data_IF_133584106531
#
_entry.id   IF_133584106531
#
_cell.length_a   1.000
_cell.length_b   1.000
_cell.length_c   1.000
_cell.angle_alpha   90.00
_cell.angle_beta   90.00
_cell.angle_gamma   90.00
#
_symmetry.space_group_name_H-M   'P 1'
#
loop_
_entity.id
_entity.type
_entity.pdbx_description
1 polymer ?
#
# COMPACT_ATOMS: atom_id res chain seq x y z
N UNK A 1 -24.34 -34.94 14.27
CA UNK A 1 -24.08 -33.43 14.80
C UNK A 1 -22.86 -34.52 15.15
N UNK A 2 -21.56 -33.20 15.36
CA UNK A 2 -21.49 -31.89 14.91
C UNK A 2 -20.36 -31.73 13.66
N UNK A 3 -20.22 -30.58 13.21
CA UNK A 3 -19.58 -29.86 12.03
C UNK A 3 -18.10 -29.96 12.59
N UNK A 4 -17.08 -30.44 11.57
CA UNK A 4 -15.56 -29.61 11.35
C UNK A 4 -15.46 -28.66 12.18
N UNK A 5 -14.06 -28.18 13.01
CA UNK A 5 -14.13 -26.60 13.43
C UNK A 5 -13.13 -26.60 12.48
N UNK A 6 -13.77 -25.22 11.67
CA UNK A 6 -12.89 -24.06 11.16
C UNK A 6 -11.54 -23.88 11.83
N UNK A 7 -10.15 -23.83 11.26
CA UNK A 7 -9.49 -23.35 12.17
C UNK A 7 -8.96 -21.80 11.73
N UNK A 8 -9.60 -20.91 12.60
CA UNK A 8 -9.49 -19.62 12.85
C UNK A 8 -7.89 -19.37 13.07
N UNK A 9 -6.64 -19.39 11.64
CA UNK A 9 -5.68 -18.81 12.23
C UNK A 9 -5.63 -17.41 12.30
N UNK A 10 -6.21 -16.53 13.52
CA UNK A 10 -6.06 -15.74 14.02
C UNK A 10 -4.61 -15.60 14.24
N UNK A 11 -3.48 -15.34 13.81
CA UNK A 11 -2.44 -15.44 13.91
C UNK A 11 -2.10 -14.66 14.98
N UNK A 12 -1.66 -14.73 16.60
CA UNK A 12 -1.94 -13.75 17.41
C UNK A 12 -0.38 -12.69 17.35
N UNK A 13 -0.85 -11.31 17.20
CA UNK A 13 -0.03 -10.33 16.77
C UNK A 13 0.10 -10.48 18.52
N UNK A 14 1.31 -9.86 18.95
CA UNK A 14 1.97 -9.92 20.17
C UNK A 14 0.99 -9.02 21.05
N UNK A 15 0.88 -8.70 22.05
CA UNK A 15 -0.46 -7.80 22.95
C UNK A 15 1.16 -6.47 23.25
N UNK A 16 1.12 -5.41 22.27
CA UNK A 16 1.94 -4.39 22.35
C UNK A 16 0.39 -3.32 22.55
N UNK A 17 0.89 -2.50 23.45
CA UNK A 17 -0.38 -1.60 23.34
C UNK A 17 -1.18 -1.19 22.15
N UNK A 18 -2.53 -0.63 22.39
CA UNK A 18 -3.24 -0.54 21.01
C UNK A 18 -1.57 0.04 19.96
N UNK A 19 -1.95 0.03 18.90
CA UNK A 19 -0.93 0.36 17.76
C UNK A 19 -1.40 1.79 17.39
N UNK A 20 -0.13 3.04 17.85
CA UNK A 20 -0.36 4.22 17.60
C UNK A 20 -0.42 4.56 16.54
N UNK A 21 -1.48 5.21 15.84
CA UNK A 21 -1.47 5.50 14.54
C UNK A 21 -0.88 6.68 14.27
N UNK A 22 0.12 6.75 13.24
CA UNK A 22 1.39 7.44 12.72
C UNK A 22 0.89 8.32 11.70
N UNK A 23 -0.25 7.70 10.63
CA UNK A 23 -0.94 8.43 9.57
C UNK A 23 -2.04 8.09 9.39
N UNK A 24 -2.73 8.99 8.52
CA UNK A 24 -3.89 8.94 7.88
C UNK A 24 -3.67 9.67 6.54
N UNK A 25 -3.92 9.05 5.68
CA UNK A 25 -4.19 10.00 4.14
C UNK A 25 -5.07 9.17 3.83
N UNK A 26 -5.81 10.15 2.54
CA UNK A 26 -7.17 9.76 1.90
C UNK A 26 -7.36 10.42 0.54
N UNK A 27 -7.34 10.06 -0.85
CA UNK A 27 -7.30 10.96 -1.85
C UNK A 27 -8.06 10.15 -2.99
N UNK A 28 -9.20 10.66 -3.55
CA UNK A 28 -9.98 10.15 -4.66
C UNK A 28 -9.06 10.46 -5.89
N UNK A 29 -9.00 8.97 -6.81
CA UNK A 29 -8.63 8.61 -8.18
C UNK A 29 -9.02 8.65 -9.29
N UNK A 30 -8.99 9.15 -10.12
CA UNK A 30 -9.51 9.12 -11.53
C UNK A 30 -9.20 7.86 -12.41
N UNK A 31 -8.91 6.85 -11.64
CA UNK A 31 -8.75 5.60 -12.33
C UNK A 31 -9.53 4.49 -11.40
N UNK A 32 -9.89 3.15 -11.75
CA UNK A 32 -10.59 2.32 -11.66
C UNK A 32 -9.74 1.50 -10.46
N UNK A 33 -10.46 0.76 -9.20
CA UNK A 33 -9.62 -0.06 -8.14
C UNK A 33 -8.29 -0.68 -8.93
N UNK A 34 -8.63 -1.49 -10.06
CA UNK A 34 -7.49 -2.56 -10.52
C UNK A 34 -6.35 -1.73 -10.98
N UNK A 35 -6.83 -0.53 -11.61
CA UNK A 35 -5.93 0.30 -12.31
C UNK A 35 -4.61 1.10 -11.05
N UNK A 36 -5.63 1.42 -9.75
CA UNK A 36 -4.58 1.57 -8.79
C UNK A 36 -3.71 0.69 -7.69
N UNK A 37 -4.95 -0.60 -7.53
CA UNK A 37 -3.88 -1.60 -7.27
C UNK A 37 -2.99 -1.73 -8.04
N UNK A 38 -2.91 -1.96 -9.15
CA UNK A 38 -1.72 -2.47 -10.55
C UNK A 38 -0.59 -1.55 -9.91
N UNK A 39 -0.89 0.05 -9.96
CA UNK A 39 0.08 0.61 -9.67
C UNK A 39 0.59 0.73 -8.00
N UNK A 40 -0.16 -0.03 -7.74
CA UNK A 40 0.51 -0.57 -6.02
C UNK A 40 1.53 -1.61 -6.13
N UNK A 41 1.26 -2.86 -6.89
CA UNK A 41 2.03 -3.75 -7.06
C UNK A 41 2.72 -4.04 -8.30
N UNK A 42 3.13 -3.07 -8.75
CA UNK A 42 3.78 -3.27 -10.19
C UNK A 42 5.32 -2.17 -9.73
N UNK A 43 6.47 -3.02 -10.07
CA UNK A 43 7.61 -2.64 -9.76
C UNK A 43 7.55 -1.63 -10.82
N UNK A 44 7.29 -1.72 -12.31
CA UNK A 44 7.59 -0.91 -12.81
C UNK A 44 7.13 0.40 -12.95
N UNK A 45 5.76 0.38 -12.59
CA UNK A 45 4.50 1.47 -12.02
C UNK A 45 5.16 2.23 -10.87
N UNK A 46 5.34 1.01 -9.90
CA UNK A 46 5.85 1.70 -8.33
C UNK A 46 7.22 2.92 -8.92
N UNK A 47 8.26 2.29 -9.86
CA UNK A 47 9.09 2.78 -10.69
C UNK A 47 8.86 4.31 -11.08
N UNK A 48 7.74 4.62 -11.50
CA UNK A 48 7.62 6.06 -12.40
C UNK A 48 6.59 6.88 -11.65
N UNK A 49 6.54 6.40 -10.03
CA UNK A 49 6.11 7.28 -9.24
C UNK A 49 6.50 7.24 -7.73
N UNK A 50 7.25 6.33 -6.69
CA UNK A 50 7.29 6.45 -5.74
C UNK A 50 8.70 6.17 -5.18
N UNK A 51 9.56 5.11 -5.68
CA UNK A 51 10.60 4.98 -5.51
C UNK A 51 11.46 4.76 -6.61
N UNK A 52 12.89 4.75 -6.08
CA UNK A 52 14.09 3.89 -7.79
C UNK A 52 14.24 2.95 -7.15
N UNK A 53 15.10 1.97 -8.04
CA UNK A 53 15.19 0.31 -7.58
C UNK A 53 14.13 -0.37 -7.23
N UNK A 54 12.73 -0.04 -7.47
CA UNK A 54 11.62 -0.92 -7.06
C UNK A 54 12.08 -2.68 -6.96
N UNK A 55 11.72 -3.06 -5.98
CA UNK A 55 11.33 -4.53 -5.81
C UNK A 55 10.11 -5.29 -5.19
N UNK A 56 8.95 -5.21 -5.99
CA UNK A 56 8.15 -5.66 -5.64
C UNK A 56 7.46 -7.28 -6.16
N UNK A 57 7.29 -7.82 -4.83
CA UNK A 57 6.73 -9.32 -5.36
C UNK A 57 5.50 -9.43 -5.04
N UNK A 58 4.50 -9.43 -5.76
CA UNK A 58 2.43 -8.96 -5.12
C UNK A 58 2.23 -10.32 -4.45
N UNK A 59 2.42 -10.83 -3.43
CA UNK A 59 2.18 -12.20 -2.61
C UNK A 59 2.52 -12.20 -1.44
N UNK A 60 1.78 -12.84 -0.53
CA UNK A 60 1.91 -12.63 0.45
C UNK A 60 3.16 -13.17 0.94
N UNK A 61 3.70 -12.66 2.16
CA UNK A 61 5.52 -12.32 2.48
C UNK A 61 5.70 -12.23 1.49
N UNK A 62 5.72 -12.02 0.40
CA UNK A 62 6.29 -10.84 -0.83
C UNK A 62 7.19 -9.79 -0.19
N UNK A 63 8.05 -9.26 -1.03
CA UNK A 63 9.20 -8.12 -0.57
C UNK A 63 8.52 -7.08 -1.08
N UNK A 64 8.46 -5.64 -0.46
CA UNK A 64 8.50 -4.44 -1.07
C UNK A 64 9.44 -3.56 -0.63
N UNK A 65 10.33 -3.30 -1.26
CA UNK A 65 11.42 -2.37 -1.41
C UNK A 65 11.41 -1.51 -2.47
N UNK A 66 11.96 -0.43 -2.03
CA UNK A 66 12.30 0.74 -2.59
C UNK A 66 13.61 1.71 -2.35
N UNK A 67 13.83 2.55 -2.99
CA UNK A 67 15.38 3.59 -2.75
C UNK A 67 14.25 4.76 -2.73
N UNK A 68 14.46 5.62 -1.59
CA UNK A 68 13.98 6.90 -1.53
C UNK A 68 15.25 7.94 -1.51
N UNK A 69 14.99 9.00 -1.69
CA UNK A 69 16.05 10.11 -1.56
C UNK A 69 16.70 10.11 0.14
N UNK A 70 15.99 9.53 0.81
CA UNK A 70 16.11 9.33 2.40
C UNK A 70 16.53 7.74 2.76
N UNK A 71 16.72 7.19 1.84
CA UNK A 71 17.54 5.52 1.89
C UNK A 71 16.61 4.83 0.91
N UNK A 72 17.24 3.40 1.51
CA UNK A 72 16.55 2.28 0.54
C UNK A 72 15.32 2.01 1.92
N UNK A 73 14.28 1.65 1.94
CA UNK A 73 13.30 0.78 2.46
C UNK A 73 13.11 -0.15 2.14
N UNK A 74 12.58 -1.63 3.06
CA UNK A 74 12.62 -2.55 2.48
C UNK A 74 11.69 -3.11 3.53
N UNK A 75 10.54 -3.08 2.54
CA UNK A 75 8.79 -4.06 3.17
C UNK A 75 8.51 -5.70 3.27
N UNK A 76 7.76 -6.19 3.72
CA UNK A 76 7.06 -7.40 3.46
C UNK A 76 5.92 -7.14 3.57
N UNK A 77 5.00 -7.82 2.47
CA UNK A 77 3.53 -7.79 2.30
C UNK A 77 3.13 -9.07 3.26
N UNK A 78 2.23 -8.21 3.97
CA UNK A 78 1.65 -8.88 5.42
C UNK A 78 0.00 -9.45 4.83
N UNK A 79 -0.50 -8.71 4.15
CA UNK A 79 -1.81 -8.82 3.39
C UNK A 79 -2.14 -8.46 1.95
N UNK A 80 -2.09 -9.17 0.42
CA UNK A 80 -2.94 -8.51 -0.14
C UNK A 80 -4.12 -9.13 -0.74
N UNK A 81 -4.85 -8.11 -1.16
CA UNK A 81 -6.18 -8.91 -1.46
C UNK A 81 -6.63 -7.79 -3.21
N UNK A 82 -6.44 -8.30 -3.95
CA UNK A 82 -6.75 -7.65 -5.28
C UNK A 82 -8.27 -7.05 -5.54
N UNK A 83 -8.57 -6.15 -6.12
CA UNK A 83 -8.17 -5.00 -6.34
C UNK A 83 -8.60 -4.13 -4.62
N UNK A 84 -8.59 -4.81 -3.75
CA UNK A 84 -9.50 -3.87 -2.48
C UNK A 84 -8.75 -3.88 -1.52
N UNK A 85 -7.69 -4.39 -1.34
CA UNK A 85 -6.67 -3.90 -0.04
C UNK A 85 -5.13 -4.25 -0.39
N UNK A 86 -4.19 -4.28 0.38
CA UNK A 86 -2.64 -4.03 0.78
C UNK A 86 -2.36 -3.84 2.06
N UNK A 87 -1.41 -4.70 2.62
CA UNK A 87 -0.69 -4.35 3.58
C UNK A 87 0.59 -4.83 3.91
N UNK A 88 1.37 -4.33 4.29
CA UNK A 88 2.79 -4.32 4.25
C UNK A 88 3.25 -3.82 5.53
N UNK A 89 4.03 -4.60 6.09
CA UNK A 89 5.34 -4.34 7.07
C UNK A 89 6.41 -3.21 6.82
N UNK A 90 6.46 -2.34 7.62
CA UNK A 90 7.90 -0.94 7.02
C UNK A 90 8.64 -1.28 8.24
N UNK A 91 9.95 -1.64 8.59
CA UNK A 91 11.05 -1.67 9.59
C UNK A 91 11.65 -0.14 9.15
N UNK A 92 11.56 0.57 10.37
CA UNK A 92 12.04 1.70 10.45
C UNK A 92 12.92 1.85 11.24
N UNK A 93 14.37 2.70 11.09
CA UNK A 93 15.71 2.69 12.18
C UNK A 93 15.30 3.76 12.72
N UNK A 94 14.98 3.63 14.25
CA UNK A 94 15.07 4.85 15.26
C UNK A 94 15.68 4.17 16.45
N UNK A 95 16.85 5.33 16.32
CA UNK A 95 18.11 5.23 17.52
C UNK A 95 18.90 3.77 17.50
N UNK A 96 18.89 3.23 16.24
CA UNK A 96 19.70 1.88 16.17
C UNK A 96 18.66 0.58 16.17
N UNK A 97 17.22 0.78 16.79
CA UNK A 97 16.63 -0.02 16.97
C UNK A 97 15.74 -0.13 15.78
N UNK A 98 15.66 -1.35 15.12
CA UNK A 98 14.22 -1.42 14.06
C UNK A 98 12.84 -1.58 14.68
N UNK A 99 11.90 -0.83 14.54
CA UNK A 99 10.15 -0.46 14.66
C UNK A 99 9.89 -1.34 13.55
N UNK A 100 9.26 -2.22 13.85
CA UNK A 100 8.03 -2.82 12.61
C UNK A 100 7.02 -1.90 12.46
N UNK A 101 6.88 -1.41 12.00
CA UNK A 101 5.80 -0.53 11.76
C UNK A 101 4.31 -1.32 10.36
N UNK A 102 3.34 -1.01 10.30
CA UNK A 102 2.85 -1.65 9.21
C UNK A 102 1.64 -0.60 8.79
N UNK A 103 1.71 -0.33 7.20
CA UNK A 103 1.01 0.21 6.33
C UNK A 103 0.11 -1.02 5.77
N UNK A 104 -1.22 -0.10 5.51
CA UNK A 104 -2.41 -0.68 5.04
C UNK A 104 -3.05 0.51 4.01
N UNK A 105 -2.92 -0.12 2.55
CA UNK A 105 -3.97 0.52 1.90
C UNK A 105 -5.14 -0.07 1.64
N UNK A 106 -6.22 1.03 1.53
CA UNK A 106 -7.42 0.17 0.99
C UNK A 106 -8.23 0.93 0.00
N UNK A 107 -8.94 0.11 -0.87
CA UNK A 107 -9.20 1.05 -2.28
C UNK A 107 -10.90 0.43 -2.24
N UNK A 108 -11.54 1.70 -2.34
CA UNK A 108 -13.00 1.69 -2.53
C UNK A 108 -13.66 2.37 -3.61
N UNK A 109 -13.93 1.91 -4.24
CA UNK A 109 -15.10 1.73 -5.74
C UNK A 109 -15.59 3.39 -5.45
N UNK A 110 -15.55 4.32 -5.91
CA UNK A 110 -16.47 5.52 -6.24
C UNK A 110 -17.06 6.07 -7.78
N UNK A 111 -17.91 5.00 -7.91
CA UNK A 111 -18.37 5.37 -9.40
C UNK A 111 -17.01 5.00 -10.64
N UNK A 112 -16.69 5.77 -11.41
CA UNK A 112 -15.51 5.58 -12.57
C UNK A 112 -13.91 5.89 -11.02
N UNK A 113 -14.18 6.57 -10.30
CA UNK A 113 -12.90 6.98 -9.50
C UNK A 113 -12.64 5.86 -8.51
N UNK A 114 -11.25 5.91 -7.89
CA UNK A 114 -11.08 5.14 -6.40
C UNK A 114 -10.76 6.42 -5.35
N UNK A 115 -11.54 5.77 -4.28
CA UNK A 115 -10.62 6.44 -3.41
C UNK A 115 -9.92 5.54 -2.06
N UNK A 116 -8.69 5.93 -2.42
CA UNK A 116 -7.19 5.43 -1.63
C UNK A 116 -7.16 6.10 -0.24
N UNK A 117 -7.07 5.24 0.54
CA UNK A 117 -7.21 5.17 2.06
C UNK A 117 -5.44 4.55 2.31
N UNK A 118 -4.67 5.41 2.80
CA UNK A 118 -3.30 4.49 4.05
C UNK A 118 -3.18 4.88 4.99
N UNK A 119 -2.69 3.97 5.41
CA UNK A 119 -3.26 4.38 7.30
C UNK A 119 -1.57 3.42 7.41
N UNK A 120 -1.11 4.18 8.68
CA UNK A 120 0.45 4.02 8.75
C UNK A 120 0.09 3.96 10.77
N UNK A 121 0.57 2.90 10.92
CA UNK A 121 0.52 2.32 12.58
C UNK A 121 1.83 1.58 12.87
N UNK A 122 1.74 1.46 14.14
CA UNK A 122 3.26 1.42 14.51
C UNK A 122 3.11 0.85 16.11
N UNK A 123 3.50 0.14 16.80
CA UNK A 123 3.49 -0.33 18.34
C UNK A 123 3.83 0.91 19.10
N UNK A 124 4.83 1.60 18.70
CA UNK A 124 5.40 2.83 19.50
C UNK A 124 5.00 3.78 18.76
N UNK A 125 4.83 5.01 19.33
CA UNK A 125 5.36 6.44 18.35
C UNK A 125 6.46 6.62 17.74
N UNK A 126 6.33 6.80 16.56
CA UNK A 126 7.77 6.97 16.19
C UNK A 126 8.13 8.40 15.25
N UNK A 127 8.75 9.14 15.68
CA UNK A 127 9.10 10.36 15.46
C UNK A 127 9.13 11.14 13.80
N UNK A 128 8.55 11.58 13.27
CA UNK A 128 8.31 11.96 11.80
C UNK A 128 7.17 12.74 11.24
N UNK A 129 7.18 13.85 10.45
CA UNK A 129 5.86 14.18 9.75
C UNK A 129 5.11 13.01 9.02
N UNK A 130 4.75 11.85 9.57
CA UNK A 130 4.12 10.98 8.73
C UNK A 130 2.93 11.45 7.69
N UNK A 131 2.47 12.12 8.11
CA UNK A 131 1.03 12.73 7.36
C UNK A 131 1.59 13.15 5.91
N UNK A 132 2.50 13.94 6.77
CA UNK A 132 2.61 14.51 5.26
C UNK A 132 3.60 13.78 4.03
N UNK A 133 4.18 12.95 4.24
CA UNK A 133 4.92 11.57 3.44
C UNK A 133 4.08 10.98 2.84
N UNK A 134 2.97 10.24 3.79
CA UNK A 134 1.51 10.01 3.36
C UNK A 134 0.56 10.38 2.34
N UNK A 135 0.83 11.73 2.19
CA UNK A 135 -0.58 12.65 1.96
C UNK A 135 0.28 13.27 0.17
N UNK A 136 1.63 13.23 0.71
CA UNK A 136 3.00 13.17 -0.97
C UNK A 136 2.53 11.95 -1.97
N UNK A 137 2.69 11.03 -1.28
CA UNK A 137 2.86 9.58 -1.60
C UNK A 137 1.72 9.61 -2.81
N UNK A 138 0.12 9.50 -1.85
CA UNK A 138 -0.49 9.39 -2.26
C UNK A 138 -1.28 10.60 -3.62
N UNK A 139 -0.76 11.76 -3.30
CA UNK A 139 -0.71 13.01 -4.54
C UNK A 139 0.52 12.55 -5.73
N UNK A 140 1.32 11.60 -5.45
CA UNK A 140 2.33 11.32 -6.58
C UNK A 140 1.21 10.26 -7.07
N UNK A 141 1.12 9.09 -6.33
CA UNK A 141 0.25 8.13 -7.05
C UNK A 141 -0.66 8.75 -8.07
N UNK A 142 -2.01 9.40 -7.81
CA UNK A 142 -2.38 10.33 -8.05
C UNK A 142 -2.35 10.81 -9.38
N UNK A 143 -1.34 11.68 -9.61
CA UNK A 143 -0.76 12.40 -10.61
C UNK A 143 -0.39 11.49 -11.54
N UNK A 144 0.12 10.33 -11.07
CA UNK A 144 0.72 9.42 -12.04
C UNK A 144 -0.27 8.51 -13.03
N UNK A 145 -1.57 8.31 -12.23
CA UNK A 145 -2.75 7.41 -12.50
C UNK A 145 -3.71 8.78 -13.63
N UNK A 146 -3.52 9.89 -13.37
CA UNK A 146 -4.82 11.11 -13.77
C UNK A 146 -3.54 11.43 -15.04
N UNK A 147 -1.98 11.22 -15.26
CA UNK A 147 -1.16 11.87 -16.02
C UNK A 147 -1.31 10.82 -17.28
N UNK A 148 -1.60 8.73 -17.21
CA UNK A 148 -1.65 8.05 -17.80
C UNK A 148 -2.77 8.59 -18.31
N UNK A 149 -2.89 8.73 -20.17
CA UNK A 149 -4.30 8.76 -21.02
C UNK A 149 -4.99 7.17 -20.61
N UNK A 150 -6.36 7.67 -20.25
CA UNK A 150 -7.09 6.48 -20.74
C UNK A 150 -6.97 5.49 -21.49
N UNK A 151 -6.53 4.49 -20.87
CA UNK A 151 -6.41 3.30 -21.79
C UNK A 151 -7.74 2.98 -22.58
N UNK A 152 -7.95 3.59 -23.63
CA UNK A 152 -9.63 3.66 -24.62
C UNK A 152 -9.15 2.23 -24.60
N UNK A 153 -9.57 1.34 -24.68
CA UNK A 153 -10.32 0.03 -24.70
C UNK A 153 -11.64 -0.01 -25.55
N UNK A 154 -11.77 0.77 -26.59
CA UNK A 154 -11.72 1.10 -27.60
C UNK A 154 -11.20 1.30 -29.40
N UNK A 155 -10.75 0.59 -29.33
CA UNK A 155 -10.32 -0.19 -30.61
C UNK A 155 -11.17 -1.67 -30.92
N UNK A 156 -12.09 -1.46 -31.03
CA UNK A 156 -13.19 -2.67 -31.45
C UNK A 156 -13.99 -1.62 -32.53
N UNK A 157 -13.75 -1.42 -33.49
CA UNK A 157 -14.80 -1.62 -34.80
C UNK A 157 -14.04 -0.87 -36.17
N UNK A 158 -13.26 -2.08 -36.97
CA UNK A 158 -14.40 -2.34 -37.80
C UNK A 158 -14.61 -1.36 -38.68
N UNK A 159 -14.41 -1.67 -40.38
CA UNK A 159 -14.03 -2.75 -40.82
C UNK A 159 -13.39 -2.99 -41.74
#
# INVERSE_FOLDING_TARGET
>A
MPEAPIPTKEDAAPKVGPPVVLANAKATVSAIPAQVFEALTDAAQLAAWWAEDVRVDAQMSGVYEGTLPTGRVEGTITWIEGPRKLSFEWPILEEGMSVVTSVVYELSPKGPQTVVHVSHRSPKPVPGDWTAVWTRAIESLKAYLEAAPPTDSTTMDSP
#
